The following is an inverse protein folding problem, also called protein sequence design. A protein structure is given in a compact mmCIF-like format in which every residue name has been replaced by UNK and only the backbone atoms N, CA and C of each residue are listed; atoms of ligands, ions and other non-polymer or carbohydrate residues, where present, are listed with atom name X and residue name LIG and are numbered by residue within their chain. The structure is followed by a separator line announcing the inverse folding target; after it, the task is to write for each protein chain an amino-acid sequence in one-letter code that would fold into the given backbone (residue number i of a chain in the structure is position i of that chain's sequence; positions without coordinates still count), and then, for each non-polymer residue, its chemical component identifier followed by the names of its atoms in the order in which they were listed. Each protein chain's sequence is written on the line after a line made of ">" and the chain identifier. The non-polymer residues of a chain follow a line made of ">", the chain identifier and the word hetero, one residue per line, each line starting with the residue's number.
data_IF_692965181850
#
_entry.id   IF_692965181850
#
_cell.length_a   1.000
_cell.length_b   1.000
_cell.length_c   1.000
_cell.angle_alpha   90.00
_cell.angle_beta   90.00
_cell.angle_gamma   90.00
#
_symmetry.space_group_name_H-M   'P 1'
#
loop_
_entity.id
_entity.type
_entity.pdbx_description
1 polymer ?
#
# COMPACT_ATOMS: atom_id res chain seq x y z
N UNK A 1 10.19 -3.52 18.83
CA UNK A 1 8.98 -3.65 17.80
C UNK A 1 9.09 -2.19 17.06
N UNK A 2 8.99 -2.49 15.88
CA UNK A 2 8.70 -1.13 15.05
C UNK A 2 7.64 -1.38 14.07
N UNK A 3 7.01 -0.03 13.56
CA UNK A 3 6.03 -0.20 12.63
C UNK A 3 6.48 -0.04 10.84
N UNK A 4 6.19 -1.00 9.93
CA UNK A 4 6.92 -0.77 8.24
C UNK A 4 5.50 -1.71 7.98
N UNK A 5 5.91 -1.13 6.56
CA UNK A 5 4.86 -2.00 5.29
C UNK A 5 5.75 -3.66 5.61
N UNK A 6 4.67 -4.16 5.14
CA UNK A 6 4.60 -5.72 4.98
C UNK A 6 5.94 -6.01 3.71
N UNK A 7 6.91 -6.97 3.78
CA UNK A 7 7.89 -6.63 2.69
C UNK A 7 7.57 -7.50 1.68
N UNK A 8 6.48 -8.37 2.50
CA UNK A 8 5.87 -9.92 1.56
C UNK A 8 5.15 -9.12 -0.01
N UNK A 9 4.52 -7.85 0.15
CA UNK A 9 4.19 -7.23 -1.11
C UNK A 9 4.97 -6.46 -2.15
N UNK A 10 6.44 -5.95 -1.47
CA UNK A 10 7.27 -5.56 -1.80
C UNK A 10 8.16 -6.42 -2.68
N UNK A 11 8.28 -7.76 -2.14
CA UNK A 11 9.12 -9.31 -2.99
C UNK A 11 7.96 -9.52 -3.99
N UNK A 12 6.58 -9.63 -4.18
CA UNK A 12 5.73 -10.10 -4.58
C UNK A 12 6.24 -8.68 -6.12
N UNK A 13 6.11 -7.29 -5.92
CA UNK A 13 5.98 -6.80 -6.88
C UNK A 13 7.56 -6.53 -7.45
N UNK A 14 8.48 -6.58 -6.75
CA UNK A 14 10.08 -6.56 -7.03
C UNK A 14 9.61 -7.75 -7.96
N UNK A 15 9.36 -8.76 -7.71
CA UNK A 15 9.69 -10.30 -8.78
C UNK A 15 8.98 -9.90 -9.96
N UNK A 16 8.07 -9.38 -10.33
CA UNK A 16 7.29 -9.23 -11.69
C UNK A 16 7.63 -7.93 -11.89
N UNK A 17 8.67 -6.75 -11.25
CA UNK A 17 8.91 -5.92 -12.18
C UNK A 17 10.20 -6.51 -12.76
N UNK A 18 10.96 -7.39 -11.99
CA UNK A 18 12.42 -7.72 -12.65
C UNK A 18 11.90 -8.68 -14.37
N UNK A 19 11.00 -9.30 -13.37
CA UNK A 19 10.42 -10.45 -15.19
C UNK A 19 10.30 -9.65 -16.39
N UNK A 20 9.28 -8.10 -15.74
CA UNK A 20 9.08 -7.08 -17.02
C UNK A 20 10.41 -5.70 -17.66
N UNK A 21 10.76 -5.77 -16.72
CA UNK A 21 11.94 -4.68 -16.88
C UNK A 21 13.81 -5.05 -16.68
N UNK A 22 13.96 -6.08 -16.30
CA UNK A 22 15.24 -6.54 -16.06
C UNK A 22 15.95 -6.44 -14.79
N UNK A 23 15.88 -5.06 -13.91
CA UNK A 23 16.06 -4.74 -12.75
C UNK A 23 15.01 -4.38 -11.86
N UNK A 24 15.94 -4.61 -10.44
CA UNK A 24 14.94 -4.25 -9.34
C UNK A 24 14.08 -2.89 -8.88
N UNK A 25 13.22 -2.83 -8.41
CA UNK A 25 12.58 -1.38 -8.19
C UNK A 25 13.05 -0.64 -7.06
N UNK A 26 13.12 0.54 -7.37
CA UNK A 26 13.58 1.43 -6.12
C UNK A 26 12.11 1.28 -5.00
N UNK A 27 12.20 1.39 -3.98
CA UNK A 27 11.24 1.23 -3.27
C UNK A 27 10.17 1.82 -2.83
N UNK A 28 10.06 3.48 -3.70
CA UNK A 28 9.25 4.24 -4.12
C UNK A 28 8.24 3.68 -5.31
N UNK A 29 8.45 2.90 -5.91
CA UNK A 29 8.04 2.50 -7.37
C UNK A 29 6.47 1.80 -6.94
N UNK A 30 6.32 1.16 -5.49
CA UNK A 30 4.91 0.88 -5.02
C UNK A 30 4.23 1.88 -4.72
N UNK A 31 4.29 3.05 -4.35
CA UNK A 31 3.65 4.26 -4.40
C UNK A 31 3.04 4.51 -5.82
N UNK A 32 4.17 4.89 -6.62
CA UNK A 32 3.40 5.04 -8.19
C UNK A 32 2.22 3.58 -8.33
N UNK A 33 2.90 2.97 -8.20
CA UNK A 33 1.83 1.42 -9.18
C UNK A 33 0.80 1.36 -8.42
N UNK A 34 0.38 1.83 -6.90
CA UNK A 34 -0.99 2.26 -5.79
C UNK A 34 -1.32 3.26 -6.63
N UNK A 35 -1.06 4.14 -6.96
CA UNK A 35 -1.87 5.50 -7.01
C UNK A 35 -2.29 5.29 -8.48
N UNK A 36 -1.55 4.86 -9.86
CA UNK A 36 -2.27 4.35 -10.94
C UNK A 36 -2.87 3.50 -10.69
N UNK A 37 -3.18 2.19 -10.24
CA UNK A 37 -3.77 0.84 -9.85
C UNK A 37 -5.12 1.59 -8.95
N UNK A 38 -5.27 2.71 -7.85
CA UNK A 38 -6.74 3.48 -7.73
C UNK A 38 -7.34 4.14 -8.77
N UNK A 39 -6.41 5.08 -9.37
CA UNK A 39 -7.08 5.75 -10.70
C UNK A 39 -7.73 5.15 -11.74
N UNK A 40 -6.85 3.60 -12.00
CA UNK A 40 -7.58 2.55 -12.67
C UNK A 40 -8.65 2.16 -12.13
N UNK A 41 -7.94 1.58 -10.91
CA UNK A 41 -10.25 1.57 -10.11
C UNK A 41 -11.17 2.50 -9.87
N UNK A 42 -11.11 3.23 -9.29
CA UNK A 42 -12.09 4.57 -9.82
C UNK A 42 -12.37 4.95 -10.67
N UNK A 43 -11.57 4.74 -12.03
CA UNK A 43 -12.18 5.08 -13.42
C UNK A 43 -13.50 4.23 -13.99
N UNK A 44 -13.11 3.07 -13.27
CA UNK A 44 -14.40 2.16 -13.58
C UNK A 44 -16.03 2.81 -12.83
N UNK A 45 -15.98 2.97 -11.90
CA UNK A 45 -16.80 3.97 -11.04
C UNK A 45 -17.95 5.11 -11.94
N UNK A 46 -18.51 5.13 -11.13
CA UNK A 46 -19.79 6.94 -12.03
C UNK A 46 -19.40 8.05 -12.03
N UNK A 47 -20.02 8.77 -11.95
CA UNK A 47 -19.46 10.41 -11.89
C UNK A 47 -19.37 10.74 -10.88
N UNK A 48 -19.19 10.48 -9.88
CA UNK A 48 -18.58 10.82 -8.55
C UNK A 48 -16.71 9.88 -7.89
N UNK A 49 -16.44 8.97 -9.08
CA UNK A 49 -15.30 8.46 -8.91
C UNK A 49 -13.82 9.05 -8.16
N UNK A 50 -13.86 10.33 -8.72
CA UNK A 50 -13.07 11.21 -8.15
C UNK A 50 -13.57 12.24 -6.85
N UNK A 51 -14.51 12.36 -6.82
CA UNK A 51 -15.19 13.26 -5.81
C UNK A 51 -14.47 12.76 -4.43
N UNK A 52 -14.10 14.16 -3.48
CA UNK A 52 -13.36 14.14 -2.40
C UNK A 52 -14.12 12.96 -1.30
N UNK A 53 -14.68 12.59 -0.92
CA UNK A 53 -15.35 11.20 -0.28
C UNK A 53 -15.34 10.33 -0.67
N UNK A 54 -15.05 9.48 -1.91
CA UNK A 54 -15.07 9.10 -2.37
C UNK A 54 -13.17 8.56 -2.20
N UNK A 55 -12.20 9.44 -2.36
CA UNK A 55 -11.06 9.28 -2.37
C UNK A 55 -10.50 9.36 -0.96
N UNK A 56 -11.83 10.02 0.15
CA UNK A 56 -11.46 9.55 1.59
C UNK A 56 -12.45 8.67 1.77
N UNK A 57 -12.53 7.55 1.79
CA UNK A 57 -13.23 6.06 1.78
C UNK A 57 -12.47 5.81 3.05
N UNK A 58 -13.43 5.57 4.27
CA UNK A 58 -13.07 5.67 5.39
C UNK A 58 -12.07 3.69 5.08
N UNK A 59 -12.79 3.10 4.61
CA UNK A 59 -12.37 1.89 4.32
C UNK A 59 -11.00 1.76 3.82
N UNK A 60 -10.94 2.84 2.74
CA UNK A 60 -9.60 2.50 1.93
C UNK A 60 -9.51 1.73 0.81
N UNK A 61 -8.28 1.87 0.56
CA UNK A 61 -7.88 0.51 -0.69
C UNK A 61 -7.07 -0.12 -0.14
N UNK A 62 -6.33 -1.29 -1.16
CA UNK A 62 -5.60 -2.25 -0.96
C UNK A 62 -4.13 -1.69 -2.28
N UNK A 63 -2.76 -1.70 -1.69
CA UNK A 63 -2.16 -1.47 -2.14
C UNK A 63 -0.72 -2.57 -1.85
N UNK A 64 -0.18 -2.35 -2.78
CA UNK A 64 1.35 -3.28 -2.78
C UNK A 64 1.93 -3.10 -1.42
N UNK A 65 1.89 -1.90 -0.49
CA UNK A 65 2.60 -1.90 0.63
C UNK A 65 1.51 -2.20 1.89
N UNK A 66 0.68 -2.74 1.56
CA UNK A 66 -0.79 -2.65 2.32
C UNK A 66 -2.05 -1.72 2.10
N UNK A 67 -2.50 -1.75 3.38
CA UNK A 67 -4.16 -0.96 3.12
C UNK A 67 -3.58 0.32 3.23
N UNK A 68 -4.39 1.33 2.71
CA UNK A 68 -3.44 3.00 2.73
C UNK A 68 -5.31 3.21 2.36
N UNK A 69 -5.90 4.79 3.42
CA UNK A 69 -6.61 5.78 3.63
C UNK A 69 -5.92 7.01 3.15
N UNK A 70 -6.64 8.17 2.60
CA UNK A 70 -6.85 9.18 2.75
C UNK A 70 -7.70 9.96 3.81
N UNK A 71 -7.10 11.31 4.55
CA UNK A 71 -7.73 11.83 5.30
C UNK A 71 -8.46 13.36 4.74
N UNK A 72 -9.23 13.75 5.33
CA UNK A 72 -9.93 14.82 4.81
C UNK A 72 -8.91 16.72 4.80
N UNK A 73 -7.49 16.07 5.66
CA UNK A 73 -6.88 16.69 6.04
C UNK A 73 -5.38 16.83 4.82
N UNK A 74 -5.86 15.98 4.19
CA UNK A 74 -4.60 15.43 2.69
C UNK A 74 -3.74 14.65 3.07
N UNK A 75 -3.55 14.29 4.21
CA UNK A 75 -2.73 12.81 4.95
C UNK A 75 -3.23 11.54 4.64
N UNK A 76 -2.55 10.45 5.13
CA UNK A 76 -2.47 9.35 4.90
C UNK A 76 -2.54 8.35 5.99
N UNK A 77 -3.33 7.54 6.14
CA UNK A 77 -2.80 6.50 7.16
C UNK A 77 -3.04 4.98 5.73
N UNK A 78 -2.27 4.26 6.73
CA UNK A 78 -1.68 3.22 6.20
C UNK A 78 -1.39 2.09 7.13
N UNK A 79 -1.97 0.85 6.78
CA UNK A 79 -1.92 -0.32 7.33
C UNK A 79 -0.89 -1.02 7.50
N UNK A 80 0.39 -0.58 8.54
CA UNK A 80 1.74 -1.34 8.69
C UNK A 80 1.67 -2.31 9.43
N UNK A 81 2.98 -3.56 9.44
CA UNK A 81 2.67 -4.78 10.04
C UNK A 81 3.43 -4.55 11.71
N UNK A 82 4.06 -5.14 11.89
CA UNK A 82 4.84 -4.85 13.20
C UNK A 82 6.04 -6.02 13.12
N UNK A 83 7.21 -5.09 13.25
CA UNK A 83 8.57 -5.78 12.69
C UNK A 83 8.76 -6.09 14.25
N UNK A 84 10.40 -6.94 14.12
CA UNK A 84 10.91 -7.20 15.09
C UNK A 84 12.59 -6.89 14.15
N UNK A 85 13.56 -6.18 15.18
CA UNK A 85 14.58 -5.87 14.31
C UNK A 85 15.55 -7.33 14.78
N UNK A 86 16.22 -8.15 14.02
CA UNK A 86 17.31 -9.34 14.18
C UNK A 86 18.44 -8.97 13.51
N UNK A 87 19.04 -10.09 13.83
CA UNK A 87 20.88 -9.78 12.98
C UNK A 87 20.51 -10.24 11.60
N UNK A 88 19.68 -10.91 11.28
CA UNK A 88 19.34 -10.87 9.56
C UNK A 88 18.98 -9.97 9.02
N UNK A 89 18.53 -8.89 9.40
CA UNK A 89 17.29 -7.75 8.94
C UNK A 89 15.99 -8.13 9.67
N UNK A 90 15.22 -7.63 9.59
CA UNK A 90 13.93 -7.46 10.34
C UNK A 90 12.78 -8.52 9.85
N UNK A 91 12.24 -9.14 11.08
CA UNK A 91 11.09 -9.91 10.79
C UNK A 91 10.07 -9.72 11.21
N UNK A 92 8.65 -9.49 10.59
CA UNK A 92 7.46 -9.66 10.76
C UNK A 92 6.94 -10.11 11.85
N UNK A 93 6.32 -10.12 12.61
CA UNK A 93 5.63 -10.64 14.27
C UNK A 93 4.08 -10.40 13.87
N UNK A 94 3.64 -9.28 13.32
CA UNK A 94 2.44 -9.69 13.07
C UNK A 94 2.06 -8.68 11.40
N UNK A 95 1.18 -8.97 10.60
CA UNK A 95 1.13 -8.77 9.65
C UNK A 95 0.28 -7.05 9.47
N UNK A 96 0.37 -6.40 8.74
CA UNK A 96 -0.72 -5.76 7.79
C UNK A 96 -2.27 -5.53 8.51
N UNK A 97 -3.13 -4.86 8.68
CA UNK A 97 -4.20 -5.04 8.70
C UNK A 97 -5.07 -5.33 8.19
N UNK A 98 -6.34 -5.89 7.91
CA UNK A 98 -6.57 -6.47 6.73
C UNK A 98 -8.01 -5.15 6.63
N UNK A 99 -8.12 -4.15 7.46
CA UNK A 99 -9.36 -3.31 7.79
C UNK A 99 -8.53 -2.02 8.50
N UNK A 100 -9.26 -0.79 8.42
CA UNK A 100 -9.36 0.38 9.43
C UNK A 100 -10.62 -0.44 10.63
N UNK A 101 -9.94 -0.51 11.50
CA UNK A 101 -11.14 -0.16 12.42
C UNK A 101 -11.86 0.56 12.95
N UNK A 102 -13.22 0.59 12.03
CA UNK A 102 -14.30 1.48 12.18
C UNK A 102 -15.21 1.47 13.79
#
# INVERSE_FOLDING_TARGET
>A
LYAAPDPSGFRAFSGRYRAKYGADPVRTATLAYDAVALVAALSKQGAQRFAPETLTNPSGFAGIDGLFRFRSDGSNERGLAVMKVASGGSTPVAGSPKSFGA
#
